data_IF_400057349874
#
_entry.id   IF_400057349874
#
_cell.length_a   1.000
_cell.length_b   1.000
_cell.length_c   1.000
_cell.angle_alpha   90.00
_cell.angle_beta   90.00
_cell.angle_gamma   90.00
#
_symmetry.space_group_name_H-M   'P 1'
#
loop_
_entity.id
_entity.type
_entity.pdbx_description
1 polymer ?
#
# COMPACT_ATOMS: atom_id res chain seq x y z
N UNK A 1 -15.80 -3.08 -12.31
CA UNK A 1 -16.75 -2.29 -11.14
C UNK A 1 -16.43 -0.72 -11.31
N UNK A 2 -17.12 -0.61 -10.52
CA UNK A 2 -17.27 1.34 -10.08
C UNK A 2 -15.58 1.91 -10.57
N UNK A 3 -14.68 1.00 -9.75
CA UNK A 3 -13.81 1.40 -9.65
C UNK A 3 -12.87 1.17 -10.55
N UNK A 4 -12.90 0.71 -11.81
CA UNK A 4 -12.20 0.56 -13.11
C UNK A 4 -12.89 1.46 -14.53
N UNK A 5 -13.99 1.76 -14.33
CA UNK A 5 -14.72 2.58 -15.24
C UNK A 5 -13.78 3.63 -15.80
N UNK A 6 -12.85 4.50 -15.12
CA UNK A 6 -11.84 5.82 -15.57
C UNK A 6 -11.18 4.73 -16.34
N UNK A 7 -10.57 3.56 -16.36
CA UNK A 7 -9.33 2.42 -17.05
C UNK A 7 -10.03 2.42 -17.82
N UNK A 8 -11.40 1.92 -18.20
CA UNK A 8 -12.17 2.09 -19.54
C UNK A 8 -12.03 2.63 -20.52
N UNK A 9 -12.36 4.14 -19.95
CA UNK A 9 -12.37 5.10 -20.51
C UNK A 9 -11.29 5.96 -21.66
N UNK A 10 -10.14 5.89 -20.85
CA UNK A 10 -9.11 5.77 -21.23
C UNK A 10 -8.98 5.28 -22.89
N UNK A 11 -9.63 4.11 -23.04
CA UNK A 11 -9.62 3.77 -24.37
C UNK A 11 -10.25 4.90 -25.41
N UNK A 12 -11.18 5.55 -25.10
CA UNK A 12 -11.97 6.55 -25.60
C UNK A 12 -11.66 8.32 -26.36
N UNK A 13 -10.37 8.66 -25.27
CA UNK A 13 -10.01 9.77 -25.20
C UNK A 13 -8.56 9.49 -25.40
N UNK A 14 -8.19 9.79 -25.90
CA UNK A 14 -6.30 10.24 -25.89
C UNK A 14 -5.57 11.02 -24.68
N UNK A 15 -6.29 11.59 -24.57
CA UNK A 15 -6.09 13.09 -23.58
C UNK A 15 -5.93 12.43 -21.89
N UNK A 16 -6.96 11.73 -21.97
CA UNK A 16 -7.26 11.19 -20.57
C UNK A 16 -5.82 10.85 -19.79
N UNK A 17 -5.60 11.59 -18.75
CA UNK A 17 -4.56 11.12 -17.63
C UNK A 17 -5.30 11.14 -16.19
N UNK A 18 -5.04 9.94 -15.29
CA UNK A 18 -5.81 9.81 -13.91
C UNK A 18 -4.60 8.82 -12.95
N UNK A 19 -4.79 8.99 -12.10
CA UNK A 19 -4.26 8.18 -11.01
C UNK A 19 -5.56 6.40 -10.85
N UNK A 20 -4.68 5.77 -10.44
CA UNK A 20 -5.20 3.79 -10.42
C UNK A 20 -4.70 3.24 -9.61
N UNK A 21 -5.01 2.78 -8.74
CA UNK A 21 -4.47 1.53 -8.17
C UNK A 21 -3.69 0.45 -8.99
N UNK A 22 -2.66 0.18 -8.33
CA UNK A 22 -1.55 -0.63 -9.42
C UNK A 22 -2.37 -2.04 -9.60
N UNK A 23 -3.16 -2.48 -8.89
CA UNK A 23 -4.21 -3.82 -9.17
C UNK A 23 -4.84 -3.69 -10.23
N UNK A 24 -5.76 -2.72 -10.34
CA UNK A 24 -6.35 -2.45 -11.30
C UNK A 24 -5.85 -2.62 -13.10
N UNK A 25 -4.57 -1.70 -12.93
CA UNK A 25 -3.71 -1.38 -14.55
C UNK A 25 -3.43 -2.97 -14.66
N UNK A 26 -2.76 -3.92 -14.08
CA UNK A 26 -2.76 -5.02 -14.75
C UNK A 26 -3.62 -5.86 -16.17
N UNK A 27 -5.20 -5.15 -15.57
CA UNK A 27 -5.70 -6.33 -16.27
C UNK A 27 -6.36 -5.30 -17.44
N UNK A 28 -5.69 -4.20 -17.83
CA UNK A 28 -5.84 -2.98 -18.73
C UNK A 28 -4.76 -2.36 -19.16
N UNK A 29 -4.17 -3.72 -20.98
CA UNK A 29 -2.78 -3.67 -21.18
C UNK A 29 -3.07 -2.24 -22.60
N UNK A 30 -3.61 -1.49 -22.64
CA UNK A 30 -4.29 -0.19 -23.25
C UNK A 30 -3.19 0.87 -22.39
N UNK A 31 -3.65 0.96 -21.20
CA UNK A 31 -2.72 2.00 -19.98
C UNK A 31 -1.34 1.97 -20.32
N UNK A 32 -0.89 3.24 -20.63
CA UNK A 32 0.62 3.52 -19.91
C UNK A 32 0.73 4.18 -19.12
N UNK A 33 1.72 3.35 -17.80
CA UNK A 33 1.72 3.98 -16.61
C UNK A 33 3.00 4.48 -16.88
N UNK A 34 2.58 5.59 -16.29
CA UNK A 34 3.61 6.60 -16.45
C UNK A 34 4.70 6.60 -14.93
N UNK A 35 6.68 6.59 -15.61
CA UNK A 35 7.49 6.94 -14.24
C UNK A 35 7.00 7.97 -13.42
N UNK A 36 7.08 8.02 -11.89
CA UNK A 36 6.93 9.57 -11.12
C UNK A 36 8.08 10.00 -11.22
N UNK A 37 8.57 11.00 -10.84
CA UNK A 37 9.34 12.03 -10.06
C UNK A 37 8.96 12.49 -8.40
N UNK A 38 9.64 12.38 -7.74
CA UNK A 38 9.09 12.98 -5.84
C UNK A 38 9.43 14.64 -6.43
N UNK A 39 10.08 14.75 -7.40
CA UNK A 39 10.07 16.21 -6.96
C UNK A 39 11.42 16.68 -9.03
N UNK A 40 10.47 17.45 -9.05
CA UNK A 40 11.75 18.10 -10.83
C UNK A 40 13.08 17.96 -11.11
N UNK A 41 13.68 17.75 -9.94
CA UNK A 41 15.00 17.35 -10.13
C UNK A 41 15.59 15.88 -9.92
N UNK A 42 14.53 15.07 -9.37
CA UNK A 42 14.73 13.81 -9.07
C UNK A 42 14.67 12.86 -10.71
N UNK A 43 15.28 11.90 -10.70
CA UNK A 43 14.91 10.89 -11.79
C UNK A 43 13.49 10.20 -11.50
N UNK A 44 12.92 9.81 -12.79
CA UNK A 44 11.60 9.04 -12.66
C UNK A 44 11.96 7.71 -12.22
N UNK A 45 10.77 7.60 -11.19
CA UNK A 45 10.79 6.05 -10.87
C UNK A 45 9.65 5.46 -11.64
N UNK A 46 10.00 4.33 -12.12
CA UNK A 46 8.54 3.74 -12.74
C UNK A 46 8.03 2.38 -11.68
N UNK A 47 7.04 2.31 -11.88
CA UNK A 47 5.46 1.88 -10.55
C UNK A 47 6.22 0.04 -10.87
N UNK A 48 6.82 -0.51 -10.34
CA UNK A 48 7.86 -2.17 -10.15
C UNK A 48 7.38 -2.34 -9.09
N UNK A 49 7.17 -3.85 -9.13
CA UNK A 49 6.89 -4.46 -7.51
C UNK A 49 7.55 -4.05 -6.87
N UNK A 50 9.49 -4.40 -7.38
CA UNK A 50 10.47 -4.08 -6.46
C UNK A 50 10.48 -2.33 -6.24
N UNK A 51 10.43 -1.44 -6.89
CA UNK A 51 10.07 -0.35 -6.41
C UNK A 51 9.60 0.13 -5.47
N UNK A 52 8.14 -0.21 -5.25
CA UNK A 52 6.88 -0.49 -4.50
C UNK A 52 7.14 -0.97 -3.09
N UNK A 53 8.17 -2.37 -3.07
CA UNK A 53 8.40 -2.98 -1.75
C UNK A 53 9.39 -2.14 -1.45
N UNK A 54 10.45 -1.67 -1.98
CA UNK A 54 11.89 -1.03 -1.31
C UNK A 54 11.35 0.84 -1.16
N UNK A 55 10.12 1.25 -0.92
CA UNK A 55 9.53 2.44 -0.89
C UNK A 55 10.04 3.52 -1.90
N UNK A 56 10.61 3.28 -3.24
CA UNK A 56 10.79 4.00 -4.12
C UNK A 56 10.31 4.54 -5.05
N UNK A 57 9.34 4.10 -5.51
CA UNK A 57 8.21 5.28 -6.44
C UNK A 57 7.58 5.72 -4.99
N UNK A 58 7.56 7.27 -5.66
CA UNK A 58 7.01 8.03 -4.81
C UNK A 58 5.55 8.08 -4.25
N UNK A 59 4.55 7.26 -5.45
CA UNK A 59 3.11 7.68 -5.04
C UNK A 59 2.75 6.33 -4.42
N UNK A 60 3.36 6.01 -3.12
CA UNK A 60 2.86 4.95 -2.20
C UNK A 60 2.27 5.33 -0.84
N UNK A 61 1.77 4.75 -0.35
CA UNK A 61 0.55 4.91 0.76
C UNK A 61 0.56 3.84 1.57
N UNK A 62 1.04 3.91 3.46
CA UNK A 62 0.50 3.00 3.69
C UNK A 62 -0.61 2.57 4.56
N UNK A 63 -1.11 1.28 4.22
CA UNK A 63 -2.16 0.89 4.68
C UNK A 63 -2.47 1.03 6.93
N UNK A 64 -3.54 1.69 7.13
CA UNK A 64 -3.30 2.12 8.65
C UNK A 64 -4.43 1.22 9.34
N UNK A 65 -4.39 0.66 10.16
CA UNK A 65 -5.06 0.07 10.96
C UNK A 65 -5.70 1.06 12.09
N UNK A 66 -6.73 1.60 12.56
CA UNK A 66 -7.75 2.14 13.56
C UNK A 66 -8.22 1.33 14.71
N UNK A 67 -7.45 1.55 15.88
CA UNK A 67 -7.98 1.24 16.89
C UNK A 67 -8.53 2.15 17.65
N UNK A 68 -10.08 2.26 18.87
CA UNK A 68 -10.40 2.85 19.36
C UNK A 68 -9.69 2.71 20.58
N UNK A 69 -8.60 3.07 20.99
CA UNK A 69 -7.80 3.42 22.23
C UNK A 69 -8.51 4.71 23.40
N UNK A 70 -8.38 4.50 24.28
CA UNK A 70 -9.16 5.49 25.30
C UNK A 70 -7.79 6.21 25.86
N UNK A 71 -7.74 7.67 25.66
CA UNK A 71 -6.19 8.03 26.13
C UNK A 71 -5.99 7.85 27.55
N UNK A 72 -4.13 6.92 28.10
CA UNK A 72 -4.19 6.72 29.67
C UNK A 72 -4.90 5.79 29.85
N UNK A 73 -5.71 4.67 29.16
CA UNK A 73 -5.85 3.26 29.00
C UNK A 73 -5.30 2.45 27.74
N UNK A 74 -4.40 0.84 28.59
CA UNK A 74 -4.18 -0.46 27.58
C UNK A 74 -5.36 -0.63 26.54
N UNK A 75 -4.69 -0.83 25.26
CA UNK A 75 -5.51 -1.12 24.38
C UNK A 75 -6.68 -2.22 24.98
N UNK A 76 -7.96 -2.62 24.24
CA UNK A 76 -8.57 -3.89 24.39
C UNK A 76 -7.93 -5.21 24.28
N UNK A 77 -7.68 -5.93 25.23
CA UNK A 77 -6.83 -6.90 25.32
C UNK A 77 -6.78 -7.87 24.06
N UNK A 78 -8.39 -8.54 23.64
CA UNK A 78 -8.43 -8.65 22.04
C UNK A 78 -7.80 -8.09 20.97
N UNK A 79 -7.90 -6.65 20.95
CA UNK A 79 -7.49 -6.04 19.50
C UNK A 79 -5.60 -6.15 20.26
N UNK A 80 -5.46 -5.70 20.72
CA UNK A 80 -3.87 -6.01 21.39
C UNK A 80 -3.47 -7.47 21.01
N UNK A 81 -4.12 -8.26 20.93
CA UNK A 81 -3.66 -9.92 20.02
C UNK A 81 -3.92 -9.87 19.28
N UNK A 82 -4.56 -9.27 18.56
CA UNK A 82 -4.95 -9.46 16.99
C UNK A 82 -4.03 -8.52 16.53
N UNK A 83 -3.68 -7.02 16.98
CA UNK A 83 -2.63 -6.68 16.10
C UNK A 83 -1.27 -7.33 16.14
N UNK A 84 -0.86 -7.77 17.60
CA UNK A 84 0.35 -8.53 17.93
C UNK A 84 0.56 -10.31 16.72
N UNK A 85 -0.62 -10.75 16.61
CA UNK A 85 -0.51 -11.14 15.30
C UNK A 85 -0.45 -10.51 13.65
N UNK A 86 -1.05 -9.54 13.94
CA UNK A 86 -0.97 -9.03 12.56
C UNK A 86 0.66 -8.26 12.05
N UNK A 87 1.33 -8.46 13.72
CA UNK A 87 2.24 -7.68 13.61
C UNK A 87 3.62 -9.18 13.71
N UNK A 88 3.08 -10.30 13.66
CA UNK A 88 4.20 -10.97 13.47
C UNK A 88 4.59 -11.47 12.70
N UNK A 89 5.58 -12.46 12.55
CA UNK A 89 5.94 -13.11 11.41
C UNK A 89 4.79 -13.75 10.59
N UNK A 90 4.39 -14.87 11.13
CA UNK A 90 2.83 -15.52 10.43
C UNK A 90 1.77 -14.40 9.69
N UNK A 91 1.41 -13.41 10.32
CA UNK A 91 0.96 -12.06 10.47
C UNK A 91 1.42 -11.96 8.97
N UNK A 92 2.89 -11.16 9.04
CA UNK A 92 3.17 -10.52 7.52
C UNK A 92 3.80 -12.00 6.36
N UNK A 93 3.73 -13.17 6.71
CA UNK A 93 3.25 -14.30 5.98
C UNK A 93 1.90 -14.15 5.20
N UNK A 94 1.31 -14.08 6.04
CA UNK A 94 -0.37 -14.09 5.78
C UNK A 94 -0.80 -12.72 4.48
N UNK A 95 0.14 -11.67 4.65
CA UNK A 95 0.20 -10.69 4.05
C UNK A 95 0.45 -10.43 2.64
N UNK A 96 2.01 -11.02 2.44
CA UNK A 96 2.53 -11.63 1.39
C UNK A 96 1.59 -12.70 0.49
N UNK A 97 1.38 -13.59 1.13
CA UNK A 97 0.24 -14.74 0.22
C UNK A 97 -0.71 -13.78 -0.15
N UNK A 98 -1.85 -13.09 0.13
CA UNK A 98 -2.74 -12.23 0.03
C UNK A 98 -2.43 -11.78 -1.21
N UNK A 99 -1.28 -11.09 -1.24
CA UNK A 99 -0.48 -10.36 -2.48
C UNK A 99 -1.26 -8.96 -2.86
N UNK A 100 -1.99 -8.45 -1.94
CA UNK A 100 -2.31 -7.16 -2.10
C UNK A 100 -1.82 -5.99 -1.47
N UNK A 101 -0.86 -6.45 -0.56
CA UNK A 101 0.06 -5.32 0.36
C UNK A 101 1.47 -6.24 0.31
N UNK A 102 2.67 -5.20 0.80
CA UNK A 102 4.00 -5.67 0.90
C UNK A 102 3.94 -5.78 2.37
N UNK A 103 4.82 -6.32 3.15
CA UNK A 103 5.23 -6.69 4.39
C UNK A 103 5.69 -5.84 4.87
N UNK A 104 6.21 -5.33 6.04
CA UNK A 104 6.40 -4.12 6.59
C UNK A 104 7.90 -4.68 7.04
N UNK A 105 8.77 -3.84 6.17
CA UNK A 105 10.26 -3.53 7.07
C UNK A 105 10.78 -3.58 8.46
N UNK A 106 11.46 -4.53 8.95
CA UNK A 106 11.81 -4.75 9.90
C UNK A 106 11.77 -3.89 11.27
N UNK A 107 12.53 -3.01 10.72
CA UNK A 107 12.42 -1.55 11.87
C UNK A 107 11.10 -0.73 12.26
N UNK A 108 10.24 -0.67 10.75
CA UNK A 108 9.03 -0.43 10.89
C UNK A 108 7.98 -1.57 12.15
N UNK A 109 8.06 -2.51 11.43
CA UNK A 109 7.58 -3.75 12.48
C UNK A 109 7.74 -3.60 13.69
N UNK A 110 8.57 -3.35 14.25
CA UNK A 110 9.30 -3.37 15.60
C UNK A 110 8.67 -2.14 15.91
N UNK A 111 8.58 -0.84 15.72
CA UNK A 111 8.42 0.54 16.10
C UNK A 111 6.43 0.22 16.04
N UNK A 112 5.97 -0.45 15.68
CA UNK A 112 4.31 -0.70 15.67
C UNK A 112 4.05 -1.38 16.88
N UNK A 113 4.56 -2.60 16.67
CA UNK A 113 4.57 -3.62 18.36
C UNK A 113 5.07 -3.12 19.53
N UNK A 114 5.89 -2.07 19.47
CA UNK A 114 6.49 -0.91 20.71
C UNK A 114 4.87 -0.21 21.04
N UNK A 115 4.29 0.26 19.94
CA UNK A 115 2.76 1.03 20.42
C UNK A 115 1.56 -0.12 20.89
N UNK A 116 2.15 -1.39 21.21
CA UNK A 116 0.69 -2.08 21.84
C UNK A 116 0.83 -1.87 22.79
N UNK A 117 1.80 -2.05 23.96
CA UNK A 117 2.56 -2.22 25.18
C UNK A 117 2.32 -0.43 25.43
#
# INVERSE_FOLDING_TARGET
MASERPLEELKTNEFLIGIAALMHVKNHSHVKVLAVSETDDSEPVALTPENVATRRYPLIRDAYFYVNKAPGRPLDPIVREFMRYCLSREGQETIVKAGYYYPLPRDYLLEQRGKLD
#
